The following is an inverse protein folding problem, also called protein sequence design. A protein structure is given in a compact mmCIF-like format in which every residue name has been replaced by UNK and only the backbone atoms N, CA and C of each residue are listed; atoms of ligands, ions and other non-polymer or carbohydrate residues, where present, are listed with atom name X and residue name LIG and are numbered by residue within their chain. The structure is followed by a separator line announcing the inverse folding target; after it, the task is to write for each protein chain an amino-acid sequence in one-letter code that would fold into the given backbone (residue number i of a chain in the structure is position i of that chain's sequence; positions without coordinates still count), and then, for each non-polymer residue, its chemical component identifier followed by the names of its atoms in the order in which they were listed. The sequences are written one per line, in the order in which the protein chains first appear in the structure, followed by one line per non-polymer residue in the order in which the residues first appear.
data_IF_305001261251
#
_entry.id   IF_305001261251
#
_cell.length_a   1.000
_cell.length_b   1.000
_cell.length_c   1.000
_cell.angle_alpha   90.00
_cell.angle_beta   90.00
_cell.angle_gamma   90.00
#
_symmetry.space_group_name_H-M   'P 1'
#
loop_
_entity.id
_entity.type
_entity.pdbx_description
1 polymer ?
#
# COMPACT_ATOMS: atom_id res chain seq x y z
N UNK A 1 0.92 12.90 -3.58
CA UNK A 1 -0.08 12.18 -2.54
C UNK A 1 -0.21 13.30 -0.98
N UNK A 2 -1.52 13.75 -1.32
CA UNK A 2 -1.57 14.85 -0.37
C UNK A 2 -3.10 13.97 0.73
N UNK A 3 -2.35 13.95 1.90
CA UNK A 3 -3.32 13.80 3.49
C UNK A 3 -5.09 13.99 3.34
N UNK A 4 -4.97 15.16 2.33
CA UNK A 4 -6.38 15.76 2.43
C UNK A 4 -7.34 14.08 1.86
N UNK A 5 -8.45 14.03 2.58
CA UNK A 5 -9.37 12.95 2.98
C UNK A 5 -8.93 11.97 2.87
N UNK A 6 -7.66 11.42 3.36
CA UNK A 6 -7.74 10.43 4.19
C UNK A 6 -7.79 10.55 5.09
N UNK A 7 -8.54 8.69 5.76
CA UNK A 7 -8.51 8.53 7.47
C UNK A 7 -7.80 6.96 7.57
N UNK A 8 -7.48 6.86 9.11
CA UNK A 8 -6.91 5.59 9.95
C UNK A 8 -7.73 4.18 9.59
N UNK A 9 -8.57 4.28 8.33
CA UNK A 9 -9.47 3.52 8.39
C UNK A 9 -10.49 2.75 9.38
N UNK A 10 -10.60 3.31 10.33
CA UNK A 10 -11.74 3.42 11.64
C UNK A 10 -13.09 3.38 10.84
N UNK A 11 -13.32 5.19 9.96
CA UNK A 11 -14.68 5.15 9.61
C UNK A 11 -14.27 6.15 8.18
N UNK A 12 -15.04 5.92 7.55
CA UNK A 12 -15.47 6.90 6.11
C UNK A 12 -16.40 7.58 5.58
N UNK A 13 -16.59 8.34 5.31
CA UNK A 13 -18.11 9.34 4.34
C UNK A 13 -19.41 8.03 4.77
N UNK A 14 -20.44 8.71 4.92
CA UNK A 14 -21.73 7.90 4.62
C UNK A 14 -22.20 8.15 3.44
N UNK A 15 -22.59 6.87 3.22
CA UNK A 15 -23.31 6.34 1.53
C UNK A 15 -22.14 5.80 0.61
N UNK A 16 -21.25 5.41 1.13
CA UNK A 16 -20.20 4.49 0.22
C UNK A 16 -20.92 3.65 -1.08
N UNK A 17 -20.31 4.52 -2.20
CA UNK A 17 -20.93 3.36 -3.23
C UNK A 17 -19.60 2.54 -3.81
N UNK A 18 -19.67 1.60 -4.99
CA UNK A 18 -18.77 0.50 -5.51
C UNK A 18 -17.70 1.27 -6.02
N UNK A 19 -18.18 2.51 -6.82
CA UNK A 19 -16.91 3.25 -7.71
C UNK A 19 -16.30 4.44 -6.99
N UNK A 20 -16.46 4.14 -5.54
CA UNK A 20 -15.69 5.28 -4.82
C UNK A 20 -14.11 4.57 -4.56
N UNK A 21 -12.98 5.79 -4.43
CA UNK A 21 -11.54 5.31 -3.99
C UNK A 21 -11.83 6.24 -2.74
N UNK A 22 -11.66 4.84 -1.70
CA UNK A 22 -11.16 5.42 -0.59
C UNK A 22 -9.91 5.49 0.39
N UNK A 23 -9.63 6.75 0.85
CA UNK A 23 -8.23 6.80 1.10
C UNK A 23 -7.55 6.40 2.26
N UNK A 24 -7.11 5.52 2.01
CA UNK A 24 -5.97 5.52 3.54
C UNK A 24 -4.95 5.56 4.20
N UNK A 25 -5.02 6.11 4.92
CA UNK A 25 -3.51 6.40 5.83
C UNK A 25 -3.22 5.86 6.97
N UNK A 26 -2.12 4.98 7.14
CA UNK A 26 -1.67 4.67 8.73
C UNK A 26 -0.24 5.27 8.62
N UNK A 27 0.32 5.38 9.91
CA UNK A 27 1.58 6.00 10.18
C UNK A 27 2.37 4.89 9.58
N UNK A 28 2.50 3.96 9.93
CA UNK A 28 3.46 2.31 9.48
C UNK A 28 3.74 2.27 8.48
N UNK A 29 2.53 3.34 6.59
CA UNK A 29 2.73 2.71 5.38
C UNK A 29 3.34 4.53 5.15
N UNK A 30 3.20 5.35 6.23
CA UNK A 30 3.92 6.57 5.53
C UNK A 30 3.36 7.34 4.48
N UNK A 31 1.88 6.80 3.79
CA UNK A 31 1.42 7.67 2.85
C UNK A 31 0.22 7.47 2.91
N UNK A 32 -0.62 7.81 1.97
CA UNK A 32 -1.40 8.02 1.74
C UNK A 32 -1.93 6.93 0.06
N UNK A 33 -2.56 5.57 0.56
CA UNK A 33 -2.95 4.55 -0.23
C UNK A 33 -4.68 4.54 -0.67
N UNK A 34 -4.74 4.32 -1.99
CA UNK A 34 -5.88 4.72 -2.12
C UNK A 34 -6.52 2.97 -2.29
N UNK A 35 -7.69 2.45 -1.25
CA UNK A 35 -8.60 1.58 -1.76
C UNK A 35 -9.44 1.40 -2.34
N UNK A 36 -9.91 0.41 -3.43
CA UNK A 36 -10.55 -0.50 -4.12
C UNK A 36 -11.71 -1.25 -3.89
N UNK A 37 -13.07 -1.06 -4.36
CA UNK A 37 -13.81 -1.66 -4.21
C UNK A 37 -13.26 -3.55 -4.61
N UNK A 38 -13.40 -4.35 -4.04
CA UNK A 38 -12.92 -5.69 -4.62
C UNK A 38 -14.42 -6.73 -4.66
N UNK A 39 -15.16 -6.93 -3.21
CA UNK A 39 -16.82 -7.85 -3.90
C UNK A 39 -17.73 -7.07 -2.36
N UNK A 40 -18.57 -7.66 -2.95
CA UNK A 40 -19.74 -7.54 -1.86
C UNK A 40 -19.82 -8.78 -0.75
N UNK A 41 -20.05 -8.34 0.42
CA UNK A 41 -20.08 -9.64 1.33
C UNK A 41 -21.39 -9.82 2.33
N UNK A 42 -21.24 -10.43 2.87
CA UNK A 42 -22.45 -10.21 4.23
C UNK A 42 -22.09 -10.94 5.40
N UNK A 43 -22.03 -9.61 6.41
CA UNK A 43 -21.11 -9.96 7.85
C UNK A 43 -22.46 -9.65 9.08
N UNK A 44 -22.46 -10.66 9.54
CA UNK A 44 -23.48 -10.40 10.89
C UNK A 44 -24.70 -10.51 10.41
N UNK A 45 -25.20 -10.51 9.17
CA UNK A 45 -26.42 -10.25 8.01
C UNK A 45 -26.47 -9.10 7.87
N UNK A 46 -25.38 -8.62 8.10
CA UNK A 46 -25.41 -7.46 7.08
C UNK A 46 -24.96 -7.21 5.58
N UNK A 47 -25.42 -6.45 4.62
CA UNK A 47 -24.30 -6.43 3.52
C UNK A 47 -23.38 -4.97 3.88
N UNK A 48 -21.59 -5.74 2.92
CA UNK A 48 -20.98 -5.14 3.43
C UNK A 48 -20.02 -4.77 2.45
N UNK A 49 -19.67 -3.79 1.82
CA UNK A 49 -18.24 -3.52 0.98
C UNK A 49 -16.92 -3.87 1.19
N UNK A 50 -16.42 -4.88 0.79
CA UNK A 50 -14.77 -5.02 1.05
C UNK A 50 -13.98 -4.33 -0.12
N UNK A 51 -13.35 -3.58 0.50
CA UNK A 51 -12.29 -2.50 -0.38
C UNK A 51 -10.68 -3.21 0.16
N UNK A 52 -10.16 -3.28 -0.87
CA UNK A 52 -8.68 -3.71 -0.22
C UNK A 52 -7.78 -2.87 -1.12
N UNK A 53 -6.49 -2.85 -0.86
CA UNK A 53 -5.47 -2.31 -1.42
C UNK A 53 -5.19 -2.98 -2.51
N UNK A 54 -4.53 -2.27 -3.75
CA UNK A 54 -4.24 -2.62 -4.71
C UNK A 54 -3.07 -3.83 -4.60
N UNK A 55 -2.74 -4.74 -5.14
CA UNK A 55 -1.32 -5.39 -5.60
C UNK A 55 -0.74 -4.64 -5.54
N UNK A 56 -0.56 -3.14 -6.53
CA UNK A 56 0.39 -2.40 -6.93
C UNK A 56 0.72 -1.00 -6.02
N UNK A 57 -0.09 -1.64 -4.48
CA UNK A 57 0.31 0.00 -3.67
C UNK A 57 1.66 0.06 -3.83
N UNK A 58 2.39 -1.11 -3.20
CA UNK A 58 4.02 -0.81 -3.43
C UNK A 58 5.04 -1.25 -4.66
N UNK A 59 3.93 -1.18 -5.50
CA UNK A 59 5.04 -1.48 -7.04
C UNK A 59 5.39 -0.18 -7.56
N UNK A 60 6.74 -0.74 -8.19
CA UNK A 60 7.65 0.55 -8.30
C UNK A 60 7.32 0.72 -9.75
N UNK A 61 7.10 1.66 -10.45
CA UNK A 61 6.80 1.89 -12.38
C UNK A 61 7.54 1.21 -13.10
N UNK A 62 6.90 0.58 -13.99
CA UNK A 62 7.52 -0.47 -15.61
C UNK A 62 8.13 0.37 -16.28
N UNK A 63 8.07 1.81 -16.73
CA UNK A 63 8.40 2.60 -17.65
C UNK A 63 9.52 3.66 -16.84
N UNK A 64 10.09 3.53 -17.53
CA UNK A 64 11.80 5.21 -16.49
C UNK A 64 11.02 6.11 -16.44
N UNK A 65 10.25 6.15 -17.61
CA UNK A 65 9.30 7.79 -17.74
C UNK A 65 8.29 8.40 -16.97
N UNK A 66 7.74 7.65 -16.03
CA UNK A 66 6.45 7.62 -15.19
C UNK A 66 7.15 7.94 -13.86
N UNK A 67 6.86 9.36 -12.80
CA UNK A 67 7.21 9.90 -12.40
C UNK A 67 7.74 8.99 -10.74
N UNK A 68 8.14 8.60 -10.31
CA UNK A 68 8.27 7.95 -8.81
C UNK A 68 8.59 9.07 -7.98
N UNK A 69 7.75 9.32 -7.03
CA UNK A 69 7.93 10.04 -6.49
C UNK A 69 8.45 9.32 -4.88
N UNK A 70 8.77 8.48 -4.29
CA UNK A 70 8.91 7.27 -3.18
C UNK A 70 10.39 6.95 -3.27
N UNK A 71 10.99 7.59 -5.03
CA UNK A 71 12.63 7.84 -4.39
C UNK A 71 13.32 8.32 -3.70
N UNK A 72 14.44 8.52 -2.79
CA UNK A 72 14.97 8.96 -1.78
C UNK A 72 16.20 9.25 -2.89
N UNK A 73 16.70 10.65 -3.25
CA UNK A 73 17.32 11.28 -3.54
C UNK A 73 18.86 10.59 -2.90
N UNK A 74 19.64 10.12 -3.96
CA UNK A 74 21.41 9.78 -3.74
C UNK A 74 20.93 8.10 -2.99
N UNK A 75 20.20 7.24 -3.36
CA UNK A 75 19.80 6.47 -2.20
C UNK A 75 19.38 5.40 -3.87
N UNK A 76 20.04 3.85 -3.92
CA UNK A 76 18.97 3.28 -4.43
C UNK A 76 17.87 2.78 -4.30
N UNK A 77 17.23 2.50 -5.67
CA UNK A 77 15.51 2.35 -5.51
C UNK A 77 15.66 1.07 -4.93
N UNK A 78 14.49 0.98 -4.02
CA UNK A 78 14.06 -0.29 -3.30
C UNK A 78 13.23 -1.50 -4.18
N UNK A 79 13.67 -2.89 -4.60
CA UNK A 79 13.11 -3.32 -5.27
C UNK A 79 11.28 -3.04 -5.07
N UNK A 80 11.10 -3.48 -6.21
CA UNK A 80 9.23 -3.38 -6.46
C UNK A 80 8.57 -4.44 -5.52
N UNK A 81 7.50 -3.70 -4.77
CA UNK A 81 6.82 -4.63 -3.71
C UNK A 81 7.41 -3.99 -2.65
N UNK A 82 8.41 -3.24 -2.72
CA UNK A 82 8.94 -2.75 -1.13
C UNK A 82 9.06 -0.82 -1.10
N UNK A 83 8.69 -0.32 0.15
CA UNK A 83 8.69 0.79 0.20
C UNK A 83 9.86 1.42 1.24
N UNK A 84 10.13 2.35 1.23
CA UNK A 84 11.14 2.77 2.06
C UNK A 84 10.00 3.94 3.42
N UNK A 85 10.11 3.41 4.49
CA UNK A 85 9.54 4.29 5.49
C UNK A 85 10.45 4.83 6.44
N UNK A 86 11.51 5.09 6.08
CA UNK A 86 12.67 5.77 7.04
C UNK A 86 12.67 7.15 7.24
N UNK A 87 12.11 8.21 6.25
CA UNK A 87 11.94 9.73 6.65
C UNK A 87 10.55 9.50 7.64
N UNK A 88 9.94 8.45 8.06
CA UNK A 88 8.93 8.73 8.60
C UNK A 88 9.20 8.01 10.50
N UNK A 89 10.13 7.27 10.44
CA UNK A 89 11.01 6.39 11.61
C UNK A 89 12.18 6.53 12.03
N UNK A 90 12.31 8.17 11.82
CA UNK A 90 13.82 8.90 12.72
C UNK A 90 14.64 8.05 12.07
N UNK A 91 14.68 8.16 10.34
CA UNK A 91 15.61 7.52 9.80
C UNK A 91 16.28 6.33 9.74
N UNK A 92 15.86 5.96 10.18
CA UNK A 92 15.96 4.16 10.58
C UNK A 92 15.88 3.54 9.86
N UNK A 93 16.78 2.51 8.96
CA UNK A 93 16.77 1.84 7.77
C UNK A 93 15.61 0.51 8.07
N UNK A 94 14.46 1.28 7.78
CA UNK A 94 13.04 0.29 7.60
C UNK A 94 12.44 0.33 6.15
N UNK A 95 12.20 -0.64 5.79
CA UNK A 95 10.91 -0.55 4.83
C UNK A 95 10.01 -1.59 5.06
N UNK A 96 8.66 -0.86 4.53
CA UNK A 96 7.62 -2.10 4.61
C UNK A 96 7.18 -2.94 3.02
N UNK A 97 6.76 -3.79 3.18
CA UNK A 97 6.20 -4.68 2.33
C UNK A 97 4.61 -5.05 2.67
N UNK A 98 3.91 -5.94 1.50
CA UNK A 98 2.72 -6.84 1.77
C UNK A 98 3.78 -8.12 2.94
N UNK A 99 3.15 -8.68 3.55
CA UNK A 99 3.04 -10.27 4.45
C UNK A 99 4.06 -10.86 3.47
N UNK A 100 5.19 -11.58 3.95
CA UNK A 100 6.04 -12.45 3.65
C UNK A 100 6.08 -12.02 1.79
N UNK A 101 6.35 -10.66 1.40
CA UNK A 101 6.64 -10.09 0.27
C UNK A 101 5.94 -10.55 -0.80
N UNK A 102 4.19 -10.62 0.17
CA UNK A 102 3.39 -10.04 -1.50
C UNK A 102 3.54 -9.67 -2.23
N UNK A 103 3.30 -10.01 -4.16
CA UNK A 103 3.41 -8.91 -4.68
C UNK A 103 4.38 -8.27 -5.01
N UNK A 104 5.74 -9.01 -3.92
CA UNK A 104 7.12 -8.12 -4.44
C UNK A 104 7.53 -8.68 -5.79
N UNK A 105 8.62 -7.89 -6.22
CA UNK A 105 9.80 -8.81 -7.27
C UNK A 105 10.40 -10.00 -6.43
N UNK A 106 10.58 -11.59 -7.39
CA UNK A 106 10.90 -12.70 -7.19
C UNK A 106 12.55 -12.17 -6.76
N UNK A 107 13.13 -11.02 -7.03
CA UNK A 107 14.23 -11.20 -6.13
C UNK A 107 14.47 -10.84 -4.45
N UNK A 108 13.64 -10.37 -4.11
CA UNK A 108 13.28 -10.11 -2.76
C UNK A 108 12.75 -11.29 -2.08
N UNK A 109 11.65 -12.31 -2.81
CA UNK A 109 11.24 -13.46 -2.16
C UNK A 109 12.13 -14.26 -2.50
N UNK A 110 12.77 -14.39 -3.28
CA UNK A 110 13.75 -15.46 -3.48
C UNK A 110 14.87 -15.12 -2.04
N UNK A 111 15.35 -14.37 -1.58
CA UNK A 111 15.99 -13.38 -1.00
C UNK A 111 16.52 -14.59 0.48
N UNK A 112 15.13 -14.98 0.95
CA UNK A 112 14.72 -15.27 2.30
C UNK A 112 13.97 -16.64 2.29
N UNK A 113 14.43 -17.59 3.02
CA UNK A 113 14.09 -18.80 2.66
C UNK A 113 12.48 -18.94 3.90
N UNK A 114 11.02 -19.83 3.56
CA UNK A 114 10.97 -19.82 4.82
C UNK A 114 9.43 -19.04 4.36
N UNK A 115 9.48 -18.08 3.21
CA UNK A 115 8.50 -17.53 2.74
C UNK A 115 6.91 -18.29 2.17
N UNK A 116 5.87 -17.82 2.27
CA UNK A 116 4.88 -18.38 1.62
C UNK A 116 3.67 -16.98 1.56
N UNK A 117 4.00 -16.28 0.38
CA UNK A 117 3.27 -15.49 0.03
C UNK A 117 1.53 -15.52 0.03
#
# INVERSE_FOLDING_TARGET
DSVQGATEGVTYHQAITKTDTLLYLRKTICRVTPLHFNTEITKLGMTAYKFVLPNTTFARPKDVTEEECFLQPGLPSLPSGLTDVSPCYYDFPIAASFPHFLYASEEVVNAIDGLSP
#
